data_IF_136742933826
#
_entry.id   IF_136742933826
#
_cell.length_a   1.000
_cell.length_b   1.000
_cell.length_c   1.000
_cell.angle_alpha   90.00
_cell.angle_beta   90.00
_cell.angle_gamma   90.00
#
_symmetry.space_group_name_H-M   'P 1'
#
loop_
_entity.id
_entity.type
_entity.pdbx_description
1 polymer ?
#
# COMPACT_ATOMS: atom_id res chain seq x y z
N UNK A 1 12.80 -21.59 5.47
CA UNK A 1 13.94 -20.59 5.48
C UNK A 1 14.68 -20.30 6.72
N UNK A 2 15.90 -19.77 6.97
CA UNK A 2 16.63 -20.16 7.84
C UNK A 2 16.21 -18.81 9.39
N UNK A 3 16.50 -18.97 10.52
CA UNK A 3 16.58 -18.08 11.27
C UNK A 3 17.73 -16.84 11.28
N UNK A 4 17.28 -16.02 11.01
CA UNK A 4 18.15 -14.67 10.92
C UNK A 4 19.06 -14.20 12.44
N UNK A 5 18.70 -15.07 13.01
CA UNK A 5 19.81 -14.15 14.37
C UNK A 5 20.47 -15.97 14.75
N UNK A 6 20.06 -17.34 14.82
CA UNK A 6 20.85 -18.47 14.64
C UNK A 6 21.62 -19.52 13.66
N UNK A 7 21.19 -18.89 12.43
CA UNK A 7 20.77 -20.28 11.51
C UNK A 7 20.34 -20.97 11.53
N UNK A 8 19.35 -21.77 11.88
CA UNK A 8 18.99 -23.03 11.91
C UNK A 8 17.95 -22.82 11.18
N UNK A 9 17.43 -24.11 10.12
CA UNK A 9 16.72 -24.24 9.21
C UNK A 9 14.89 -24.46 9.87
N UNK A 10 13.68 -23.67 9.59
CA UNK A 10 12.72 -22.89 10.07
C UNK A 10 12.16 -23.06 8.86
N UNK A 11 10.26 -23.42 9.69
CA UNK A 11 9.52 -23.30 8.49
C UNK A 11 8.97 -21.68 8.30
N UNK A 12 8.29 -21.85 6.50
CA UNK A 12 8.28 -20.51 6.43
C UNK A 12 6.83 -19.95 6.97
N UNK A 13 6.73 -20.36 7.97
CA UNK A 13 5.33 -19.96 8.67
C UNK A 13 5.68 -19.51 10.12
N UNK A 14 6.87 -20.07 10.55
CA UNK A 14 7.55 -20.22 11.84
C UNK A 14 7.77 -18.55 12.29
N UNK A 15 6.77 -17.99 13.59
CA UNK A 15 6.86 -16.66 13.95
C UNK A 15 7.66 -16.91 15.08
N UNK A 16 8.18 -17.86 15.83
CA UNK A 16 9.26 -17.81 16.42
C UNK A 16 9.95 -18.79 16.16
N UNK A 17 11.64 -18.73 16.19
CA UNK A 17 12.11 -19.77 16.38
C UNK A 17 12.55 -20.87 17.34
N UNK A 18 12.20 -22.02 16.77
CA UNK A 18 12.05 -23.12 18.21
C UNK A 18 13.53 -23.20 18.84
N UNK A 19 14.66 -22.91 18.38
CA UNK A 19 15.63 -23.32 18.53
C UNK A 19 15.84 -22.21 19.57
N UNK A 20 16.35 -20.50 18.82
CA UNK A 20 16.42 -19.55 19.66
C UNK A 20 15.60 -18.29 20.20
N UNK A 21 14.21 -18.47 20.10
CA UNK A 21 13.34 -17.84 20.99
C UNK A 21 13.15 -16.73 20.02
N UNK A 22 14.06 -16.44 19.21
CA UNK A 22 14.22 -15.11 18.60
C UNK A 22 13.13 -14.86 17.40
N UNK A 23 12.43 -14.04 17.21
CA UNK A 23 11.65 -13.77 15.82
C UNK A 23 12.72 -13.98 14.56
N UNK A 24 12.61 -14.63 13.56
CA UNK A 24 13.49 -14.34 12.78
C UNK A 24 13.77 -13.83 11.41
N UNK A 25 13.11 -12.48 12.04
CA UNK A 25 13.16 -11.14 11.39
C UNK A 25 13.33 -10.25 11.62
N UNK A 26 13.46 -10.33 12.95
CA UNK A 26 13.57 -8.77 14.26
C UNK A 26 15.28 -8.93 13.88
N UNK A 27 16.06 -9.52 13.73
CA UNK A 27 17.45 -9.44 13.54
C UNK A 27 18.07 -9.50 12.08
N UNK A 28 19.01 -9.11 11.89
CA UNK A 28 19.70 -9.47 10.67
C UNK A 28 21.11 -9.80 10.55
N UNK A 29 21.59 -11.03 11.32
CA UNK A 29 22.83 -11.32 11.74
C UNK A 29 23.54 -12.59 10.49
N UNK A 30 22.05 -13.21 10.30
CA UNK A 30 21.76 -14.55 9.00
C UNK A 30 21.16 -14.00 7.68
N UNK A 31 21.76 -14.32 6.67
CA UNK A 31 20.68 -14.82 5.70
C UNK A 31 19.51 -15.61 5.75
N UNK A 32 18.13 -15.08 5.50
CA UNK A 32 17.18 -16.05 5.73
C UNK A 32 16.72 -17.11 4.94
N UNK A 33 17.55 -17.04 3.68
CA UNK A 33 17.49 -17.73 2.07
C UNK A 33 18.44 -19.04 2.54
N UNK A 34 20.02 -18.31 2.42
CA UNK A 34 20.84 -19.32 2.47
C UNK A 34 21.62 -19.63 4.07
N UNK A 35 20.97 -19.06 5.10
CA UNK A 35 21.98 -19.33 6.68
C UNK A 35 23.45 -18.79 6.57
N UNK A 36 23.72 -18.42 5.61
CA UNK A 36 25.25 -17.20 5.89
C UNK A 36 24.90 -16.40 6.59
N UNK A 37 26.17 -15.95 7.13
CA UNK A 37 26.50 -14.75 8.05
C UNK A 37 26.28 -13.49 7.43
N UNK A 38 25.49 -12.55 7.85
CA UNK A 38 25.39 -11.24 6.91
C UNK A 38 26.16 -9.80 7.86
N UNK A 39 26.55 -8.83 6.95
CA UNK A 39 27.09 -7.43 8.31
C UNK A 39 25.61 -6.77 8.12
N UNK A 40 25.62 -6.07 8.87
CA UNK A 40 24.41 -5.52 9.87
C UNK A 40 23.93 -4.12 8.53
N UNK A 41 24.92 -3.47 7.83
CA UNK A 41 24.93 -2.73 6.70
C UNK A 41 24.47 -3.63 5.35
N UNK A 42 24.66 -4.74 5.08
CA UNK A 42 24.45 -5.41 4.06
C UNK A 42 23.05 -5.53 3.80
N UNK A 43 22.86 -4.72 2.24
CA UNK A 43 20.96 -4.67 1.94
C UNK A 43 20.79 -6.24 0.80
N UNK A 44 21.82 -6.62 -0.04
CA UNK A 44 21.95 -8.25 -0.16
C UNK A 44 22.63 -8.83 -0.42
N UNK A 45 22.31 -10.31 0.00
CA UNK A 45 23.44 -11.38 0.50
C UNK A 45 24.17 -11.72 -0.67
N UNK A 46 25.51 -11.79 -0.60
CA UNK A 46 26.25 -11.68 -1.57
C UNK A 46 26.56 -12.97 -2.08
N UNK A 47 25.94 -14.24 -0.91
CA UNK A 47 26.33 -15.55 -1.05
C UNK A 47 24.90 -16.23 -2.20
N UNK A 48 23.82 -15.79 -1.94
CA UNK A 48 23.17 -16.05 -2.44
C UNK A 48 22.28 -14.92 -3.45
N UNK A 49 22.28 -13.38 -3.32
CA UNK A 49 21.50 -12.97 -4.04
C UNK A 49 20.02 -12.35 -3.58
N UNK A 50 20.18 -13.11 -2.05
CA UNK A 50 18.35 -12.55 -1.57
C UNK A 50 18.63 -10.61 -1.17
N UNK A 51 17.17 -10.29 -1.33
CA UNK A 51 17.51 -9.13 -0.80
C UNK A 51 17.00 -9.23 0.97
N UNK A 52 18.29 -8.50 1.79
CA UNK A 52 18.32 -8.52 2.73
C UNK A 52 17.47 -7.37 3.96
N UNK A 53 17.51 -6.37 2.98
CA UNK A 53 16.33 -5.42 3.44
C UNK A 53 14.74 -5.87 3.32
N UNK A 54 13.89 -5.96 4.29
CA UNK A 54 12.54 -5.71 4.16
C UNK A 54 12.69 -4.03 4.10
N UNK A 55 11.67 -4.00 2.67
CA UNK A 55 10.92 -3.47 2.58
C UNK A 55 9.78 -3.56 3.69
N UNK A 56 9.50 -2.87 4.75
CA UNK A 56 8.47 -2.73 5.27
C UNK A 56 7.38 -1.74 4.35
N UNK A 57 7.24 -2.37 3.01
CA UNK A 57 5.87 -2.18 2.66
C UNK A 57 5.46 -3.72 3.43
N UNK A 58 4.40 -2.90 4.33
CA UNK A 58 3.71 -2.96 5.42
C UNK A 58 2.52 -3.39 4.36
N UNK A 59 2.43 -4.20 3.45
CA UNK A 59 1.84 -4.38 2.32
C UNK A 59 0.53 -4.31 3.47
N UNK A 60 -0.32 -3.16 3.55
CA UNK A 60 -1.88 -3.37 3.28
C UNK A 60 -2.22 -3.73 2.32
N UNK A 61 -2.16 -5.35 1.87
CA UNK A 61 -2.84 -6.03 0.87
C UNK A 61 -4.23 -5.38 0.51
N UNK A 62 -4.46 -4.46 0.88
CA UNK A 62 -5.82 -3.50 0.14
C UNK A 62 -5.04 -2.34 -1.19
N UNK A 63 -4.76 -3.48 -1.80
CA UNK A 63 -4.32 -3.40 -3.36
C UNK A 63 -5.89 -3.43 -3.20
N UNK A 64 -6.77 -2.15 -3.56
CA UNK A 64 -7.33 -1.81 -3.39
C UNK A 64 -7.98 -1.61 -4.98
N UNK A 65 -9.25 -2.63 -4.72
CA UNK A 65 -9.41 -2.96 -6.66
C UNK A 65 -10.08 -1.19 -6.83
N UNK A 66 -9.74 -1.48 -8.38
CA UNK A 66 -10.01 -0.31 -9.04
C UNK A 66 -11.13 -0.02 -9.27
N UNK A 67 -12.14 -0.76 -9.44
CA UNK A 67 -13.66 -0.59 -9.53
C UNK A 67 -14.47 -0.74 -8.50
N UNK A 68 -14.00 -1.03 -7.16
CA UNK A 68 -14.02 -1.01 -5.92
C UNK A 68 -14.39 0.57 -5.68
N UNK A 69 -12.92 1.28 -5.43
CA UNK A 69 -12.55 2.79 -5.26
C UNK A 69 -13.80 3.47 -6.42
N UNK A 70 -14.06 3.23 -7.67
CA UNK A 70 -14.83 3.78 -8.27
C UNK A 70 -16.34 3.76 -7.69
N UNK A 71 -16.51 2.36 -7.26
CA UNK A 71 -17.80 2.38 -6.27
C UNK A 71 -17.88 3.28 -5.63
N UNK A 72 -17.09 3.30 -4.23
CA UNK A 72 -17.31 3.99 -3.00
C UNK A 72 -17.49 5.45 -3.60
N UNK A 73 -16.90 5.73 -5.02
CA UNK A 73 -16.76 7.24 -5.47
C UNK A 73 -18.03 7.61 -5.86
N UNK A 74 -18.46 6.51 -6.50
CA UNK A 74 -20.45 6.77 -6.91
C UNK A 74 -21.24 6.90 -5.77
N UNK A 75 -21.46 6.03 -4.39
CA UNK A 75 -21.97 5.88 -3.45
C UNK A 75 -21.32 7.46 -2.61
N UNK A 76 -20.50 7.35 -2.36
CA UNK A 76 -20.15 9.39 -1.78
C UNK A 76 -19.00 10.21 -2.48
N UNK A 77 -18.99 10.86 -3.53
CA UNK A 77 -17.91 11.86 -4.15
C UNK A 77 -17.33 12.09 -3.20
N UNK A 78 -15.65 12.07 -3.61
CA UNK A 78 -14.26 12.13 -2.93
C UNK A 78 -13.85 10.93 -2.03
N UNK A 79 -15.15 9.69 -1.58
CA UNK A 79 -14.67 8.77 -0.53
C UNK A 79 -13.68 7.88 -1.17
N UNK A 80 -13.77 7.70 -2.18
CA UNK A 80 -12.73 6.66 -3.02
C UNK A 80 -11.34 7.44 -2.69
N UNK A 81 -11.23 8.70 -2.91
CA UNK A 81 -9.74 9.44 -2.96
C UNK A 81 -9.26 9.89 -2.02
N UNK A 82 -9.82 9.95 -0.38
CA UNK A 82 -9.66 9.57 0.93
C UNK A 82 -9.47 8.72 1.61
N UNK A 83 -10.14 7.15 0.77
CA UNK A 83 -9.26 6.03 1.18
C UNK A 83 -8.05 5.36 0.17
N UNK A 84 -7.66 6.17 -0.43
CA UNK A 84 -6.91 5.85 -1.39
C UNK A 84 -5.33 6.96 -0.98
N UNK A 85 -5.35 8.01 0.40
CA UNK A 85 -4.75 8.94 0.94
C UNK A 85 -4.65 9.97 0.51
N UNK A 86 -5.25 10.52 -0.50
CA UNK A 86 -5.15 11.41 -1.28
C UNK A 86 -6.59 12.36 -0.06
N UNK A 87 -6.33 12.61 1.30
CA UNK A 87 -7.86 12.98 2.14
C UNK A 87 -7.96 14.12 2.07
N UNK A 88 -6.71 15.19 1.45
CA UNK A 88 -6.95 16.59 1.07
C UNK A 88 -7.74 17.03 0.18
N UNK A 89 -7.41 16.24 -1.24
CA UNK A 89 -8.09 16.06 -2.04
C UNK A 89 -9.76 15.79 -2.31
N UNK A 90 -9.92 14.26 -1.66
CA UNK A 90 -11.33 14.00 -1.42
C UNK A 90 -11.82 14.92 -0.70
N UNK A 91 -11.74 15.41 0.72
CA UNK A 91 -12.25 15.98 1.75
C UNK A 91 -12.27 17.91 0.82
N UNK A 92 -11.79 17.81 -0.37
CA UNK A 92 -11.82 18.80 -0.91
C UNK A 92 -13.36 18.85 -1.82
N UNK A 93 -12.95 17.34 -2.97
CA UNK A 93 -14.36 17.20 -3.83
C UNK A 93 -15.18 17.50 -3.08
N UNK A 94 -15.30 16.56 -2.16
CA UNK A 94 -16.74 16.74 -1.27
C UNK A 94 -17.50 17.56 -0.54
N UNK A 95 -16.58 18.42 -0.37
CA UNK A 95 -16.74 19.94 0.15
C UNK A 95 -17.76 20.69 -1.15
N UNK A 96 -16.59 20.67 -1.75
CA UNK A 96 -17.12 21.36 -3.32
C UNK A 96 -18.56 20.85 -3.93
N UNK A 97 -18.39 19.77 -3.73
CA UNK A 97 -20.08 18.79 -4.48
C UNK A 97 -20.90 19.21 -3.83
N UNK A 98 -20.91 19.28 -2.60
CA UNK A 98 -22.38 19.83 -1.67
C UNK A 98 -22.65 21.38 -2.08
N UNK A 99 -21.45 22.16 -1.86
CA UNK A 99 -21.19 23.64 -2.11
C UNK A 99 -22.32 24.00 -3.64
N UNK A 100 -21.50 23.54 -4.51
CA UNK A 100 -22.11 23.71 -6.06
C UNK A 100 -23.20 22.76 -6.31
N UNK A 101 -23.96 21.83 -5.56
CA UNK A 101 -25.11 21.19 -4.95
C UNK A 101 -26.11 21.85 -4.93
N UNK A 102 -25.40 22.66 -3.72
CA UNK A 102 -26.79 23.41 -3.05
C UNK A 102 -27.46 24.77 -4.08
N UNK A 103 -26.66 25.68 -4.58
CA UNK A 103 -26.36 25.86 -6.27
C UNK A 103 -27.14 26.04 -7.08
N UNK A 104 -27.27 24.64 -7.20
CA UNK A 104 -27.43 24.18 -8.64
C UNK A 104 -28.52 22.76 -8.83
N UNK A 105 -29.30 22.73 -7.33
CA UNK A 105 -30.12 22.05 -7.23
C UNK A 105 -29.96 20.30 -7.70
N UNK A 106 -28.67 20.38 -7.14
CA UNK A 106 -27.79 19.06 -7.51
C UNK A 106 -27.92 18.41 -9.13
N UNK A 107 -27.91 19.41 -10.16
CA UNK A 107 -27.47 19.39 -11.07
C UNK A 107 -26.24 19.02 -11.66
N UNK A 108 -25.54 19.99 -10.78
CA UNK A 108 -23.78 19.20 -11.02
C UNK A 108 -23.32 18.43 -10.03
N UNK A 109 -23.89 16.88 -9.59
CA UNK A 109 -23.44 16.42 -9.24
C UNK A 109 -23.87 15.23 -10.24
N UNK A 110 -24.61 15.40 -11.78
CA UNK A 110 -24.34 14.38 -12.52
C UNK A 110 -23.10 14.64 -13.61
N UNK A 111 -22.33 15.72 -13.80
CA UNK A 111 -21.08 16.09 -14.23
C UNK A 111 -19.96 15.99 -13.63
N UNK A 112 -20.17 16.38 -12.07
CA UNK A 112 -18.98 15.66 -11.03
C UNK A 112 -18.90 14.63 -10.44
N UNK A 113 -19.85 13.95 -10.64
CA UNK A 113 -19.60 12.15 -9.84
C UNK A 113 -19.09 11.08 -11.08
N UNK A 114 -19.64 11.44 -12.01
CA UNK A 114 -19.10 10.38 -13.37
C UNK A 114 -17.46 10.76 -13.07
N UNK A 115 -16.63 11.97 -13.06
CA UNK A 115 -15.81 12.46 -12.79
C UNK A 115 -15.08 12.45 -11.84
N UNK A 116 -14.88 12.28 -10.78
CA UNK A 116 -14.31 11.64 -9.29
C UNK A 116 -14.51 10.67 -9.64
N UNK A 117 -15.61 9.60 -10.26
CA UNK A 117 -15.35 8.16 -10.10
C UNK A 117 -14.21 7.48 -11.20
N UNK A 118 -13.94 8.14 -12.29
CA UNK A 118 -12.71 7.94 -13.50
C UNK A 118 -11.75 8.26 -12.78
N UNK A 119 -11.58 9.39 -12.08
CA UNK A 119 -10.26 9.89 -11.40
C UNK A 119 -10.01 9.49 -10.48
N UNK A 120 -11.02 8.25 -9.59
CA UNK A 120 -10.76 7.12 -8.51
C UNK A 120 -10.06 6.11 -9.09
N UNK A 121 -10.66 5.70 -10.07
CA UNK A 121 -10.69 4.26 -10.85
C UNK A 121 -9.02 4.42 -11.81
N UNK A 122 -8.24 5.61 -11.88
CA UNK A 122 -7.58 5.56 -13.02
C UNK A 122 -6.14 5.72 -11.43
N UNK A 123 -6.50 6.64 -10.40
CA UNK A 123 -5.68 6.26 -9.47
C UNK A 123 -5.71 5.27 -8.79
N UNK A 124 -6.63 4.74 -8.44
CA UNK A 124 -6.62 3.29 -7.58
C UNK A 124 -5.42 2.18 -8.74
N UNK A 125 -5.62 2.13 -10.29
CA UNK A 125 -5.36 1.58 -10.98
C UNK A 125 -3.65 1.81 -11.08
N UNK A 126 -3.23 3.24 -11.14
CA UNK A 126 -2.03 3.74 -11.28
C UNK A 126 -1.01 3.06 -10.05
N UNK A 127 -1.73 3.47 -8.54
CA UNK A 127 -1.28 2.47 -7.11
C UNK A 127 -1.08 0.95 -7.34
N UNK A 128 -1.84 0.18 -7.97
CA UNK A 128 -1.61 -0.79 -8.52
C UNK A 128 -0.73 -1.65 -9.53
N UNK A 129 -0.39 -0.85 -10.15
CA UNK A 129 0.87 -0.43 -11.40
C UNK A 129 2.51 0.04 -10.45
N UNK A 130 2.06 0.24 -9.03
CA UNK A 130 3.64 0.75 -8.28
C UNK A 130 3.98 1.64 -8.94
N UNK A 131 3.18 2.59 -9.50
CA UNK A 131 3.15 4.34 -9.54
C UNK A 131 3.31 4.39 -8.06
N UNK A 132 4.17 6.02 -7.99
CA UNK A 132 3.86 7.21 -6.96
C UNK A 132 3.01 7.88 -7.12
N UNK A 133 1.92 8.19 -6.58
CA UNK A 133 0.66 9.22 -6.66
C UNK A 133 1.16 10.00 -5.39
N UNK A 134 1.52 11.66 -5.79
CA UNK A 134 1.21 12.74 -4.99
C UNK A 134 -0.54 12.96 -4.70
N UNK A 135 -0.52 14.21 -3.43
CA UNK A 135 -1.60 13.97 -2.76
C UNK A 135 -2.99 14.93 -3.84
N UNK A 136 -2.07 15.32 -4.79
CA UNK A 136 -2.78 16.41 -5.85
C UNK A 136 -2.96 15.75 -6.91
N UNK A 137 -2.82 14.70 -7.70
CA UNK A 137 -2.84 14.13 -8.30
C UNK A 137 -4.04 13.91 -9.39
N UNK A 138 -4.68 14.36 -10.54
CA UNK A 138 -5.25 14.39 -10.97
C UNK A 138 -5.12 13.18 -12.20
N UNK A 139 -6.00 12.50 -12.49
CA UNK A 139 -5.98 11.32 -13.61
C UNK A 139 -4.57 10.76 -13.76
#
# INVERSE_FOLDING_TARGET
MYCSNCSEHISDKAEICPKCGVNPFRIKNYCHNCGKKVNENQEICVECGVSLTRNSTRGNNNTQEPWLMALLSFLLTGLGQIIMGQGKKGAAILIGSIILGMFTLGVSALLTTPLAIIDAYLIAKKKKEGKEVGDWDFF
#
